data_IF_781696392772
#
_entry.id   IF_781696392772
#
_cell.length_a   1.000
_cell.length_b   1.000
_cell.length_c   1.000
_cell.angle_alpha   90.00
_cell.angle_beta   90.00
_cell.angle_gamma   90.00
#
_symmetry.space_group_name_H-M   'P 1'
#
loop_
_entity.id
_entity.type
_entity.pdbx_description
1 polymer ?
#
# COMPACT_ATOMS: atom_id res chain seq x y z
N UNK A 1 9.12 20.25 19.00
CA UNK A 1 9.26 21.05 18.10
C UNK A 1 10.85 20.93 17.42
N UNK A 2 11.47 19.91 17.22
CA UNK A 2 12.60 19.30 16.65
C UNK A 2 11.95 18.86 15.43
N UNK A 3 10.51 17.66 15.54
CA UNK A 3 9.88 16.96 14.97
C UNK A 3 9.37 17.66 13.84
N UNK A 4 8.55 19.31 14.15
CA UNK A 4 8.28 19.69 13.10
C UNK A 4 8.93 20.38 11.76
N UNK A 5 9.91 21.19 12.52
CA UNK A 5 10.80 21.35 11.31
C UNK A 5 12.13 20.30 10.70
N UNK A 6 11.63 18.84 11.03
CA UNK A 6 12.70 18.00 10.44
C UNK A 6 12.36 17.41 8.64
N UNK A 7 11.75 18.33 7.65
CA UNK A 7 11.28 18.41 6.49
C UNK A 7 10.70 16.66 6.20
N UNK A 8 10.15 15.97 7.65
CA UNK A 8 9.31 14.98 7.12
C UNK A 8 7.76 15.12 6.94
N UNK A 9 7.24 14.08 6.19
CA UNK A 9 5.92 14.34 5.81
C UNK A 9 4.91 14.39 6.84
N UNK A 10 3.72 15.14 6.79
CA UNK A 10 2.60 14.93 7.77
C UNK A 10 2.39 13.63 8.47
N UNK A 11 2.33 12.79 7.54
CA UNK A 11 1.93 11.32 8.25
C UNK A 11 3.00 10.68 8.72
N UNK A 12 4.07 11.11 8.39
CA UNK A 12 5.31 10.63 9.19
C UNK A 12 5.20 11.17 11.07
N UNK A 13 4.90 12.81 11.00
CA UNK A 13 4.80 13.41 11.98
C UNK A 13 3.78 12.80 13.00
N UNK A 14 2.45 12.07 12.15
CA UNK A 14 0.92 11.92 12.97
C UNK A 14 1.45 10.52 13.89
N UNK A 15 2.31 9.90 12.72
CA UNK A 15 2.85 8.46 13.65
C UNK A 15 3.45 8.80 14.43
N UNK A 16 4.44 9.91 14.48
CA UNK A 16 5.30 10.21 15.76
C UNK A 16 4.25 10.26 16.86
N UNK A 17 3.05 11.23 16.68
CA UNK A 17 2.24 11.80 17.98
C UNK A 17 1.58 10.79 18.58
N UNK A 18 0.94 9.63 17.69
CA UNK A 18 0.20 8.10 17.76
C UNK A 18 1.31 7.91 18.73
N UNK A 19 2.93 7.33 18.21
CA UNK A 19 3.35 6.73 18.97
C UNK A 19 3.80 7.01 20.69
N UNK A 20 4.15 8.48 20.33
CA UNK A 20 4.04 9.28 21.89
C UNK A 20 3.32 9.17 22.35
N UNK A 21 1.74 9.18 22.10
CA UNK A 21 0.87 8.61 22.96
C UNK A 21 0.72 7.77 23.74
N UNK A 22 1.13 6.42 22.76
CA UNK A 22 0.49 4.95 23.21
C UNK A 22 2.42 5.09 25.09
N UNK A 23 3.55 5.93 23.99
CA UNK A 23 4.67 5.64 24.93
C UNK A 23 4.46 6.28 26.25
N UNK A 24 3.82 7.59 26.75
CA UNK A 24 2.99 7.61 27.50
C UNK A 24 1.92 7.23 28.16
N UNK A 25 0.83 6.59 27.75
CA UNK A 25 0.19 5.71 27.96
C UNK A 25 0.64 4.38 28.89
N UNK A 26 1.58 4.25 28.96
CA UNK A 26 2.17 2.92 29.18
C UNK A 26 3.68 2.95 29.59
N UNK A 27 4.61 4.28 29.58
CA UNK A 27 5.65 4.29 30.19
C UNK A 27 5.87 5.54 31.23
N UNK A 28 4.89 5.60 31.71
CA UNK A 28 4.47 7.04 32.33
C UNK A 28 5.30 6.64 34.17
N UNK A 29 6.58 6.86 33.78
CA UNK A 29 7.47 6.56 34.94
C UNK A 29 8.59 7.92 34.77
N UNK A 30 9.04 8.17 35.84
CA UNK A 30 10.38 8.60 35.74
C UNK A 30 11.29 8.20 34.84
N UNK A 31 12.30 9.04 33.99
CA UNK A 31 13.37 8.20 33.53
C UNK A 31 14.65 7.26 34.22
N UNK A 32 14.62 8.36 35.30
CA UNK A 32 15.77 7.19 35.91
C UNK A 32 15.08 5.94 37.06
N UNK A 33 14.07 5.43 36.97
CA UNK A 33 13.50 4.51 37.47
C UNK A 33 13.22 3.25 36.15
N UNK A 34 13.58 3.88 35.06
CA UNK A 34 13.25 2.92 33.79
C UNK A 34 14.29 1.87 33.71
N UNK A 35 14.56 0.38 34.02
CA UNK A 35 15.21 -0.44 33.78
C UNK A 35 14.80 -1.18 32.14
N UNK A 36 15.76 -1.87 32.05
CA UNK A 36 15.54 -2.93 31.14
C UNK A 36 14.65 -4.30 30.95
N UNK A 37 14.15 -4.20 32.46
CA UNK A 37 13.48 -5.11 32.48
C UNK A 37 12.16 -4.47 32.56
N UNK A 38 11.94 -3.44 33.16
CA UNK A 38 10.47 -2.52 33.55
C UNK A 38 9.87 -2.27 32.38
N UNK A 39 10.96 -2.04 31.16
CA UNK A 39 11.10 -1.34 30.06
C UNK A 39 9.97 -2.85 28.94
N UNK A 40 11.18 -4.55 29.11
CA UNK A 40 10.14 -5.11 28.97
C UNK A 40 9.26 -5.78 28.56
N UNK A 41 8.63 -5.64 30.87
CA UNK A 41 7.42 -6.28 31.13
C UNK A 41 6.33 -4.93 30.15
N UNK A 42 7.00 -3.74 30.11
CA UNK A 42 5.86 -3.15 29.61
C UNK A 42 5.44 -3.31 27.86
N UNK A 43 6.75 -3.27 27.23
CA UNK A 43 6.60 -4.14 26.02
C UNK A 43 5.43 -5.16 25.99
N UNK A 44 5.72 -6.64 26.64
CA UNK A 44 4.88 -7.55 26.97
C UNK A 44 3.51 -7.16 27.32
N UNK A 45 3.27 -6.44 27.82
CA UNK A 45 1.60 -5.57 28.00
C UNK A 45 1.05 -5.34 26.85
N UNK A 46 2.04 -4.08 25.81
CA UNK A 46 1.77 -3.51 24.92
C UNK A 46 1.12 -4.40 23.38
N UNK A 47 2.42 -5.52 23.80
CA UNK A 47 2.34 -6.31 23.24
C UNK A 47 0.66 -7.16 22.73
N UNK A 48 0.03 -8.09 24.11
CA UNK A 48 -1.17 -8.22 23.83
C UNK A 48 -2.35 -7.16 23.12
N UNK A 49 -2.32 -6.11 22.62
CA UNK A 49 -2.80 -5.73 21.84
C UNK A 49 -2.37 -5.11 20.29
N UNK A 50 -1.41 -5.05 20.00
CA UNK A 50 -0.60 -4.53 19.07
C UNK A 50 0.95 -5.72 18.23
N UNK A 51 0.30 -5.38 16.98
CA UNK A 51 1.79 -6.55 16.51
C UNK A 51 3.41 -5.95 17.09
N UNK A 52 3.93 -7.06 16.53
CA UNK A 52 5.84 -7.05 16.99
C UNK A 52 6.35 -5.62 16.15
N UNK A 53 5.57 -5.51 14.67
CA UNK A 53 6.52 -4.61 13.93
C UNK A 53 6.09 -3.26 14.69
N UNK A 54 4.69 -2.50 15.49
CA UNK A 54 4.60 -1.64 15.99
C UNK A 54 5.65 -1.70 17.22
N UNK A 55 5.44 -2.67 17.96
CA UNK A 55 6.47 -2.51 19.20
C UNK A 55 8.03 -2.01 18.80
N UNK A 56 8.39 -2.54 17.84
CA UNK A 56 9.67 -2.13 17.30
C UNK A 56 9.89 -0.86 16.72
N UNK A 57 8.82 -0.58 15.87
CA UNK A 57 9.06 1.12 15.45
C UNK A 57 8.87 1.94 17.09
N UNK A 58 7.78 1.63 17.58
CA UNK A 58 7.83 2.02 19.19
C UNK A 58 9.61 2.17 20.03
N UNK A 59 9.69 1.23 19.87
CA UNK A 59 11.31 1.20 20.82
C UNK A 59 12.12 1.71 20.00
N UNK A 60 12.23 1.57 18.48
CA UNK A 60 12.94 2.82 17.78
C UNK A 60 12.84 4.04 18.01
N UNK A 61 11.58 4.96 18.31
CA UNK A 61 11.72 6.28 18.73
C UNK A 61 11.65 6.52 19.74
N UNK A 62 11.77 5.49 20.88
CA UNK A 62 12.49 5.74 22.36
C UNK A 62 14.05 6.13 22.01
N UNK A 63 14.33 4.77 21.61
CA UNK A 63 16.07 4.33 21.09
C UNK A 63 16.42 6.42 20.67
N UNK A 64 15.65 6.68 20.12
CA UNK A 64 16.00 7.90 19.30
C UNK A 64 16.32 8.49 20.03
N UNK A 65 14.92 8.87 20.98
CA UNK A 65 14.92 10.45 21.90
C UNK A 65 15.92 10.07 23.21
N UNK A 66 16.49 8.51 23.32
CA UNK A 66 17.80 8.72 24.22
C UNK A 66 18.57 8.90 23.78
N UNK A 67 19.32 8.36 22.45
CA UNK A 67 20.32 8.86 21.47
C UNK A 67 20.35 11.03 21.63
N UNK A 68 19.28 11.22 21.30
CA UNK A 68 19.07 12.90 21.12
C UNK A 68 19.36 13.40 22.49
N UNK A 69 18.89 12.92 23.64
CA UNK A 69 18.64 13.50 25.01
C UNK A 69 20.73 13.51 25.64
N UNK A 70 21.35 12.09 25.38
CA UNK A 70 22.93 12.16 25.23
C UNK A 70 23.97 13.23 24.49
N UNK A 71 23.01 13.45 23.61
CA UNK A 71 23.57 14.36 22.74
C UNK A 71 23.33 15.70 22.90
N UNK A 72 22.41 16.01 23.54
CA UNK A 72 22.18 17.47 24.73
C UNK A 72 22.77 17.28 26.15
N UNK A 73 23.64 16.21 26.06
CA UNK A 73 24.14 15.47 27.40
C UNK A 73 23.40 15.56 28.73
N UNK A 74 22.13 15.39 28.69
CA UNK A 74 21.59 15.00 29.29
C UNK A 74 21.89 13.25 29.90
N UNK A 75 22.41 12.55 30.98
CA UNK A 75 22.67 11.45 31.27
C UNK A 75 20.95 10.75 31.29
N UNK A 76 20.72 9.81 30.40
CA UNK A 76 19.74 8.55 30.29
C UNK A 76 20.49 7.39 29.74
N UNK A 77 20.09 6.25 30.92
CA UNK A 77 20.75 4.82 30.73
C UNK A 77 19.97 4.58 29.72
N UNK A 78 20.42 3.20 28.60
CA UNK A 78 19.51 2.75 27.68
C UNK A 78 18.54 1.94 27.91
N UNK A 79 17.79 1.97 28.50
CA UNK A 79 17.04 0.83 29.28
C UNK A 79 16.25 0.21 27.88
N UNK A 80 16.57 -0.03 26.86
CA UNK A 80 16.22 -0.65 25.04
C UNK A 80 16.80 -1.68 24.74
N UNK A 81 18.15 -2.04 25.52
CA UNK A 81 19.02 -2.90 25.33
C UNK A 81 18.86 -4.40 25.57
N UNK A 82 18.48 -4.80 24.77
CA UNK A 82 18.64 -6.60 24.86
C UNK A 82 16.82 -6.86 25.13
N UNK A 83 16.24 -5.82 25.04
CA UNK A 83 14.57 -5.88 24.75
C UNK A 83 14.76 -7.16 23.52
N UNK A 84 12.98 -7.87 23.76
CA UNK A 84 12.49 -8.97 22.44
C UNK A 84 11.20 -8.49 22.29
N UNK A 85 10.67 -8.16 21.27
CA UNK A 85 9.43 -8.03 20.94
C UNK A 85 8.47 -9.40 20.95
N UNK A 86 7.66 -9.39 21.77
CA UNK A 86 6.41 -10.72 22.18
C UNK A 86 4.79 -9.70 21.07
N UNK A 87 4.16 -10.59 20.63
CA UNK A 87 2.91 -9.91 20.41
C UNK A 87 2.34 -11.67 19.90
N UNK A 88 0.47 -11.19 20.75
CA UNK A 88 -0.19 -12.19 20.91
C UNK A 88 -0.93 -12.11 19.63
N UNK A 89 -0.67 -11.02 18.75
CA UNK A 89 -1.56 -10.80 17.42
C UNK A 89 -0.05 -11.02 16.20
N UNK A 90 -1.02 -12.50 15.91
CA UNK A 90 -0.25 -13.03 14.37
C UNK A 90 -0.10 -12.26 13.20
N UNK A 91 1.04 -12.08 12.56
CA UNK A 91 1.16 -11.16 11.18
C UNK A 91 0.49 -12.29 10.10
N UNK A 92 0.09 -11.34 9.56
CA UNK A 92 -0.45 -12.34 8.33
C UNK A 92 1.19 -12.98 7.71
N UNK A 93 0.83 -14.31 7.11
CA UNK A 93 1.94 -14.39 6.42
C UNK A 93 2.27 -13.87 5.06
N UNK A 94 3.28 -14.02 4.55
CA UNK A 94 3.82 -13.11 2.84
C UNK A 94 2.29 -14.08 2.29
N UNK A 95 2.06 -15.12 2.16
CA UNK A 95 1.22 -16.02 1.66
C UNK A 95 -0.41 -15.31 1.64
N UNK A 96 -0.52 -15.13 2.90
CA UNK A 96 -2.07 -14.32 3.03
C UNK A 96 -2.24 -12.69 2.43
N UNK A 97 -0.95 -12.19 1.91
CA UNK A 97 -1.27 -10.64 1.47
C UNK A 97 -1.27 -10.52 0.00
N UNK A 98 -1.47 -11.65 -1.33
CA UNK A 98 -2.00 -11.45 -2.20
C UNK A 98 -2.96 -13.12 -2.75
N UNK A 99 -3.76 -13.09 -3.99
CA UNK A 99 -4.13 -14.18 -4.24
C UNK A 99 -2.94 -14.79 -5.04
N UNK A 100 -2.93 -16.19 -5.05
CA UNK A 100 -2.06 -17.52 -5.57
C UNK A 100 -2.83 -17.63 -7.05
N UNK A 101 -4.39 -18.13 -7.17
CA UNK A 101 -4.69 -18.98 -8.29
C UNK A 101 -4.91 -17.96 -9.24
N UNK A 102 -4.81 -18.24 -10.38
CA UNK A 102 -5.13 -17.21 -11.63
C UNK A 102 -6.71 -17.20 -11.39
N UNK A 103 -7.47 -18.19 -11.32
CA UNK A 103 -8.96 -18.33 -12.01
C UNK A 103 -9.32 -17.64 -10.93
N UNK A 104 -8.97 -17.06 -9.54
CA UNK A 104 -9.44 -16.22 -8.71
C UNK A 104 -9.48 -14.87 -9.01
N UNK A 105 -8.07 -14.92 -9.70
CA UNK A 105 -7.79 -13.29 -10.18
C UNK A 105 -8.64 -12.84 -11.04
N UNK A 106 -9.23 -13.76 -12.04
CA UNK A 106 -9.88 -13.98 -13.14
C UNK A 106 -11.45 -13.68 -12.84
N UNK A 107 -11.78 -14.56 -11.77
CA UNK A 107 -13.13 -14.16 -11.26
C UNK A 107 -13.30 -12.98 -10.66
N UNK A 108 -12.48 -11.93 -9.89
CA UNK A 108 -12.69 -10.88 -9.31
C UNK A 108 -12.78 -9.85 -10.26
N UNK A 109 -11.66 -9.94 -11.36
CA UNK A 109 -11.78 -9.34 -12.59
C UNK A 109 -13.35 -9.51 -13.08
N UNK A 110 -13.67 -10.06 -13.54
CA UNK A 110 -15.05 -10.64 -14.42
C UNK A 110 -16.29 -9.66 -13.21
N UNK A 111 -16.12 -9.95 -12.07
CA UNK A 111 -17.32 -9.83 -11.22
C UNK A 111 -16.97 -8.44 -10.90
N UNK A 112 -15.93 -7.31 -10.92
CA UNK A 112 -15.71 -5.96 -10.78
C UNK A 112 -16.48 -5.54 -12.65
N UNK A 113 -15.85 -6.17 -13.46
CA UNK A 113 -16.25 -5.73 -14.73
C UNK A 113 -17.79 -5.97 -15.10
N UNK A 114 -18.38 -6.73 -14.28
CA UNK A 114 -19.62 -6.88 -14.61
C UNK A 114 -20.83 -5.79 -13.71
N UNK A 115 -20.01 -5.60 -12.71
CA UNK A 115 -21.26 -4.26 -11.80
C UNK A 115 -20.39 -2.98 -12.04
N UNK A 116 -20.02 -2.80 -12.76
CA UNK A 116 -19.40 -1.59 -13.07
C UNK A 116 -20.87 -0.50 -13.65
N UNK A 117 -20.71 0.94 -12.57
CA UNK A 117 -21.56 1.30 -13.15
C UNK A 117 -21.00 2.89 -12.51
N UNK A 118 -20.83 4.06 -12.93
CA UNK A 118 -20.06 5.16 -12.44
C UNK A 118 -21.26 5.75 -11.67
N UNK A 119 -22.30 5.53 -11.65
CA UNK A 119 -23.87 6.36 -11.01
C UNK A 119 -23.48 5.51 -9.80
N UNK A 120 -23.77 4.38 -9.26
CA UNK A 120 -23.48 3.50 -8.36
C UNK A 120 -22.34 4.08 -7.68
N UNK A 121 -20.79 3.51 -7.35
CA UNK A 121 -19.77 3.51 -7.80
C UNK A 121 -18.04 3.71 -8.60
N UNK A 122 -17.61 4.63 -8.71
CA UNK A 122 -16.14 4.97 -9.34
C UNK A 122 -15.31 3.70 -9.02
N UNK A 123 -15.63 3.04 -7.87
CA UNK A 123 -14.31 2.52 -7.05
C UNK A 123 -14.22 0.87 -7.56
N UNK A 124 -15.10 0.45 -8.13
CA UNK A 124 -15.16 -0.99 -9.60
C UNK A 124 -14.23 -0.49 -10.53
N UNK A 125 -14.14 0.43 -11.26
CA UNK A 125 -12.57 0.69 -12.02
C UNK A 125 -11.90 1.04 -11.33
N UNK A 126 -11.88 1.30 -10.34
CA UNK A 126 -10.55 1.55 -9.67
C UNK A 126 -9.89 -0.01 -9.46
N UNK A 127 -10.49 -0.53 -8.60
CA UNK A 127 -10.14 -2.05 -8.22
C UNK A 127 -9.76 -2.89 -9.19
N UNK A 128 -10.27 -2.49 -10.38
CA UNK A 128 -10.22 -3.53 -11.84
C UNK A 128 -8.67 -2.97 -12.40
N UNK A 129 -8.29 -1.48 -12.54
CA UNK A 129 -7.37 -1.10 -13.16
C UNK A 129 -6.36 -1.39 -11.72
N UNK A 130 -6.60 -1.48 -10.12
CA UNK A 130 -5.64 -1.92 -9.84
C UNK A 130 -4.74 -3.23 -9.65
N UNK A 131 -5.58 -4.45 -9.96
CA UNK A 131 -5.41 -5.76 -10.36
C UNK A 131 -4.60 -5.89 -11.70
N UNK A 132 -4.80 -4.64 -12.22
CA UNK A 132 -4.73 -5.34 -13.79
C UNK A 132 -2.92 -4.33 -14.29
N UNK A 133 -2.93 -2.95 -13.43
CA UNK A 133 -1.78 -2.92 -13.99
C UNK A 133 -1.02 -2.51 -12.62
N UNK A 134 -1.47 -3.14 -11.20
CA UNK A 134 -0.25 -3.39 -9.99
C UNK A 134 0.30 -1.97 -9.69
N UNK A 135 -0.72 -0.79 -9.85
CA UNK A 135 0.08 0.78 -9.71
C UNK A 135 0.07 0.76 -7.84
N UNK A 136 1.15 1.39 -7.45
CA UNK A 136 0.51 2.00 -5.44
C UNK A 136 -0.88 2.38 -5.49
N UNK A 137 -1.55 2.15 -4.75
CA UNK A 137 -3.21 2.57 -4.46
C UNK A 137 -3.37 4.09 -4.35
N UNK A 138 -2.46 4.70 -3.82
CA UNK A 138 -2.18 6.22 -3.54
C UNK A 138 -1.88 6.81 -5.37
N UNK A 139 -0.78 6.50 -5.85
CA UNK A 139 -0.50 6.47 -7.42
C UNK A 139 -1.59 6.32 -8.49
N UNK A 140 -2.31 5.63 -8.03
CA UNK A 140 -3.80 5.19 -9.02
C UNK A 140 -4.71 6.16 -8.94
N UNK A 141 -4.68 6.66 -7.58
CA UNK A 141 -5.51 6.92 -7.08
C UNK A 141 -5.71 9.01 -7.27
N UNK A 142 -4.21 9.35 -7.55
CA UNK A 142 -3.77 10.38 -8.55
C UNK A 142 -4.03 10.27 -9.91
N UNK A 143 -4.70 9.74 -10.45
CA UNK A 143 -4.57 9.31 -11.95
C UNK A 143 -5.33 10.35 -12.66
N UNK A 144 -4.54 11.36 -13.31
CA UNK A 144 -5.93 12.18 -14.08
C UNK A 144 -6.28 11.90 -15.61
N UNK A 145 -7.00 11.91 -16.61
CA UNK A 145 -6.99 11.79 -17.78
C UNK A 145 -5.92 12.38 -18.57
N UNK A 146 -5.05 13.55 -18.41
CA UNK A 146 -3.83 13.58 -18.89
C UNK A 146 -2.51 13.07 -18.68
N UNK A 147 -2.96 12.05 -18.09
CA UNK A 147 -2.07 10.54 -18.13
C UNK A 147 -2.31 9.11 -18.37
N UNK A 148 -3.33 9.55 -19.42
CA UNK A 148 -3.70 8.65 -20.04
C UNK A 148 -3.52 8.41 -21.59
N UNK A 149 -2.85 7.87 -22.29
CA UNK A 149 -2.36 7.80 -23.47
C UNK A 149 -2.71 6.34 -24.06
N UNK A 150 -4.15 6.41 -24.37
CA UNK A 150 -5.42 5.79 -24.96
C UNK A 150 -4.38 5.29 -26.60
N UNK A 151 -3.65 5.48 -27.21
CA UNK A 151 -3.15 5.77 -28.36
C UNK A 151 -1.87 4.15 -28.17
N UNK A 152 -0.89 5.09 -27.27
CA UNK A 152 0.15 4.45 -26.51
C UNK A 152 -0.45 2.95 -25.82
N UNK A 153 -1.60 2.93 -25.27
CA UNK A 153 -1.67 1.97 -23.89
C UNK A 153 -1.25 2.28 -23.08
N UNK A 154 -0.72 3.54 -22.68
CA UNK A 154 0.41 3.84 -21.22
C UNK A 154 -0.63 4.60 -20.53
N UNK A 155 -0.09 5.28 -19.27
CA UNK A 155 -0.27 5.13 -18.23
C UNK A 155 0.85 6.04 -17.47
N UNK A 156 0.81 7.49 -17.73
CA UNK A 156 1.84 7.70 -16.71
C UNK A 156 1.63 7.79 -15.24
N UNK A 157 2.57 7.70 -14.15
CA UNK A 157 2.32 8.20 -13.19
C UNK A 157 3.64 9.54 -12.69
N UNK A 158 3.36 10.27 -11.53
CA UNK A 158 4.08 11.38 -11.40
C UNK A 158 3.83 12.14 -9.75
N UNK A 159 2.86 11.31 -9.46
CA UNK A 159 2.11 11.44 -8.30
C UNK A 159 1.66 10.68 -7.61
N UNK A 160 1.13 10.95 -5.76
CA UNK A 160 0.13 10.07 -5.23
C UNK A 160 -0.61 10.89 -4.32
N UNK A 161 -1.71 10.14 -4.11
CA UNK A 161 -2.88 10.67 -3.10
C UNK A 161 -2.02 9.63 -1.60
N UNK A 162 -1.62 10.87 -0.54
CA UNK A 162 -1.75 10.79 0.78
C UNK A 162 -2.87 9.85 1.11
N UNK A 163 -2.85 9.00 1.87
CA UNK A 163 -3.83 8.20 2.57
C UNK A 163 -4.37 8.89 3.88
N UNK A 164 -4.19 9.32 4.67
CA UNK A 164 -4.36 10.15 5.88
C UNK A 164 -4.53 11.66 5.23
N UNK A 165 -3.97 11.95 4.58
CA UNK A 165 -4.71 13.62 4.69
C UNK A 165 -5.50 13.97 3.31
N UNK A 166 -5.35 12.68 2.06
CA UNK A 166 -6.24 12.90 0.87
C UNK A 166 -5.44 13.89 -0.20
N UNK A 167 -4.55 14.60 0.19
CA UNK A 167 -3.95 15.30 -0.59
C UNK A 167 -2.91 14.58 -1.52
N UNK A 168 -3.00 15.58 -2.74
CA UNK A 168 -1.95 14.96 -4.16
C UNK A 168 -0.60 15.39 -3.70
N UNK A 169 0.47 14.69 -3.55
CA UNK A 169 1.74 14.70 -3.36
C UNK A 169 2.47 14.22 -4.10
N UNK A 170 4.00 14.53 -3.97
CA UNK A 170 5.00 14.49 -5.18
C UNK A 170 5.54 12.49 -4.92
N UNK A 171 5.81 11.52 -5.69
CA UNK A 171 6.18 10.52 -5.26
C UNK A 171 7.39 10.41 -4.68
N UNK A 172 7.29 9.07 -3.64
CA UNK A 172 8.07 8.64 -2.22
C UNK A 172 9.72 8.82 -3.03
N UNK A 173 9.84 8.27 -3.68
CA UNK A 173 10.95 7.95 -4.85
C UNK A 173 10.84 8.02 -6.04
N UNK A 174 12.23 8.19 -7.00
CA UNK A 174 12.02 8.40 -8.37
C UNK A 174 11.95 7.42 -9.45
N UNK A 175 11.68 6.27 -8.47
CA UNK A 175 11.31 5.01 -9.60
C UNK A 175 9.95 4.97 -9.47
N UNK A 176 9.29 5.67 -8.60
CA UNK A 176 7.71 5.75 -8.89
C UNK A 176 7.30 6.44 -9.52
N UNK A 177 7.95 7.98 -10.72
CA UNK A 177 7.92 8.58 -11.79
C UNK A 177 7.85 7.28 -13.14
N UNK A 178 7.22 7.09 -13.61
CA UNK A 178 6.66 5.94 -14.78
C UNK A 178 5.86 6.04 -15.94
N UNK A 179 6.32 5.14 -16.80
CA UNK A 179 5.12 4.53 -17.24
C UNK A 179 4.81 3.47 -17.38
N UNK A 180 3.31 3.22 -17.59
CA UNK A 180 2.79 1.72 -17.15
C UNK A 180 2.15 1.04 -18.21
N UNK A 181 2.74 0.08 -18.94
CA UNK A 181 1.04 -0.81 -20.42
C UNK A 181 -0.04 -1.23 -19.79
N UNK A 182 -0.81 -0.81 -20.03
CA UNK A 182 -2.17 -1.18 -20.26
C UNK A 182 -2.57 -2.30 -21.25
N UNK A 183 -3.59 -2.95 -21.05
CA UNK A 183 -4.04 -3.85 -22.15
C UNK A 183 -5.11 -3.43 -22.70
N UNK A 184 -5.53 -4.04 -23.67
CA UNK A 184 -6.62 -3.45 -24.51
C UNK A 184 -7.80 -3.25 -23.82
N UNK A 185 -8.35 -4.47 -23.17
CA UNK A 185 -9.74 -4.11 -21.90
C UNK A 185 -9.78 -3.61 -21.22
N UNK A 186 -8.42 -3.05 -20.50
CA UNK A 186 -8.59 -2.05 -19.44
C UNK A 186 -8.50 -0.49 -20.12
N UNK A 187 -7.72 -0.20 -21.35
CA UNK A 187 -8.25 0.97 -22.27
C UNK A 187 -10.02 1.02 -22.53
N UNK A 188 -10.57 -0.24 -22.41
CA UNK A 188 -12.25 -0.36 -23.03
C UNK A 188 -12.72 0.17 -21.49
N UNK A 189 -12.39 0.01 -20.37
CA UNK A 189 -13.09 -0.07 -19.19
C UNK A 189 -12.54 1.94 -18.94
N UNK A 190 -11.52 2.05 -19.28
CA UNK A 190 -10.91 3.44 -18.69
C UNK A 190 -11.90 4.54 -19.77
N UNK A 191 -12.18 3.59 -21.13
CA UNK A 191 -12.76 4.59 -22.32
C UNK A 191 -14.69 4.74 -21.88
N UNK A 192 -14.97 3.77 -21.36
CA UNK A 192 -16.34 3.48 -20.74
C UNK A 192 -16.41 4.34 -19.61
N UNK A 193 -15.60 4.27 -18.57
CA UNK A 193 -15.24 5.14 -17.56
C UNK A 193 -15.97 6.97 -17.69
N UNK A 194 -14.73 7.63 -18.89
CA UNK A 194 -14.65 8.29 -19.79
C UNK A 194 -15.81 9.13 -19.56
N UNK A 195 -16.98 8.31 -20.53
CA UNK A 195 -17.78 8.51 -21.40
C UNK A 195 -18.87 8.21 -20.02
N UNK A 196 -19.10 7.76 -18.86
CA UNK A 196 -20.19 7.51 -18.24
C UNK A 196 -19.70 8.98 -17.11
N UNK A 197 -18.76 9.24 -16.71
CA UNK A 197 -18.45 10.06 -15.96
C UNK A 197 -19.04 11.50 -16.81
N UNK A 198 -18.64 11.60 -18.01
CA UNK A 198 -19.00 12.83 -18.44
C UNK A 198 -20.16 12.90 -18.83
N UNK A 199 -21.20 12.06 -19.11
CA UNK A 199 -22.76 11.87 -19.44
C UNK A 199 -23.26 12.19 -17.27
N UNK A 200 -23.10 11.57 -16.54
CA UNK A 200 -23.11 11.96 -15.02
C UNK A 200 -23.08 13.23 -14.36
N UNK A 201 -21.52 13.81 -14.80
CA UNK A 201 -21.28 14.88 -14.90
C UNK A 201 -21.98 16.21 -15.04
N UNK A 202 -22.48 15.72 -16.59
CA UNK A 202 -23.40 16.93 -17.19
C UNK A 202 -24.25 17.17 -16.57
N UNK A 203 -25.46 15.65 -16.59
CA UNK A 203 -26.66 15.76 -15.49
C UNK A 203 -26.38 16.51 -14.46
N UNK A 204 -25.56 16.10 -13.24
CA UNK A 204 -25.46 16.42 -12.00
C UNK A 204 -25.25 17.81 -12.00
N UNK A 205 -24.93 18.73 -13.00
CA UNK A 205 -23.50 20.05 -12.87
C UNK A 205 -22.46 19.78 -12.13
N UNK A 206 -22.05 18.60 -12.18
CA UNK A 206 -20.85 18.66 -11.64
C UNK A 206 -19.02 18.77 -12.01
N UNK A 207 -18.22 19.21 -12.07
CA UNK A 207 -17.07 19.79 -12.38
C UNK A 207 -16.24 18.88 -11.77
N UNK A 208 -15.36 18.01 -12.94
CA UNK A 208 -13.81 17.29 -12.27
C UNK A 208 -12.87 18.36 -12.53
N UNK A 209 -12.88 19.09 -11.56
CA UNK A 209 -11.51 20.25 -11.36
C UNK A 209 -10.34 20.07 -11.65
N UNK A 210 -10.07 18.68 -11.12
CA UNK A 210 -8.71 18.26 -10.84
C UNK A 210 -8.55 17.11 -11.96
N UNK A 211 -9.45 16.59 -12.95
CA UNK A 211 -9.63 15.96 -14.10
C UNK A 211 -9.25 14.78 -13.58
N UNK A 212 -9.73 14.12 -12.56
CA UNK A 212 -9.22 12.82 -11.91
C UNK A 212 -10.35 11.61 -12.64
N UNK A 213 -9.30 10.59 -12.59
CA UNK A 213 -9.92 9.32 -13.60
C UNK A 213 -10.97 8.94 -12.34
N UNK A 214 -10.63 8.80 -11.20
CA UNK A 214 -11.33 7.90 -10.44
C UNK A 214 -12.09 9.05 -9.69
N UNK A 215 -12.86 10.08 -10.20
CA UNK A 215 -13.60 11.30 -9.15
C UNK A 215 -14.88 10.23 -9.23
N UNK A 216 -14.77 10.82 -7.42
CA UNK A 216 -16.10 10.22 -6.86
C UNK A 216 -17.02 11.49 -6.68
N UNK A 217 -18.21 11.34 -6.67
CA UNK A 217 -19.35 12.26 -6.71
C UNK A 217 -20.25 12.47 -5.69
N UNK A 218 -20.80 12.95 -5.02
CA UNK A 218 -21.80 13.13 -4.35
C UNK A 218 -21.21 12.94 -2.56
N UNK A 219 -20.16 12.81 -2.46
CA UNK A 219 -19.52 13.05 -1.35
C UNK A 219 -18.59 14.38 -0.93
N UNK A 220 -18.12 15.16 0.63
CA UNK A 220 -17.56 16.02 -0.09
C UNK A 220 -15.86 16.01 -0.05
N UNK A 221 -15.51 14.12 -0.95
CA UNK A 221 -14.11 14.25 -0.88
C UNK A 221 -14.35 13.65 -2.61
N UNK A 222 -13.40 14.21 -3.21
CA UNK A 222 -13.41 14.26 -4.81
C UNK A 222 -12.84 12.70 -5.40
N UNK A 223 -12.13 12.07 -4.15
CA UNK A 223 -11.97 10.20 -5.10
C UNK A 223 -12.22 9.64 -3.79
N UNK A 224 -12.06 8.08 -4.16
CA UNK A 224 -12.19 7.45 -3.31
C UNK A 224 -11.18 7.61 -1.53
N UNK A 225 -11.81 6.57 -0.75
CA UNK A 225 -10.24 6.54 0.49
C UNK A 225 -9.79 5.05 0.34
N UNK A 226 -9.00 4.82 0.96
CA UNK A 226 -8.27 3.48 1.50
C UNK A 226 -9.55 2.60 1.58
N UNK A 227 -10.67 2.84 2.84
CA UNK A 227 -11.33 2.60 3.77
C UNK A 227 -12.33 2.12 2.49
N UNK A 228 -12.96 3.08 1.60
CA UNK A 228 -14.36 2.74 1.24
C UNK A 228 -13.66 1.51 -0.30
N UNK A 229 -12.77 1.61 -0.76
CA UNK A 229 -11.90 0.45 -1.76
C UNK A 229 -11.72 -1.33 -1.15
N UNK A 230 -11.31 -0.54 0.17
CA UNK A 230 -11.23 -2.61 0.86
C UNK A 230 -12.78 -2.68 1.26
N UNK A 231 -13.45 -1.93 1.85
CA UNK A 231 -14.56 -1.86 2.14
C UNK A 231 -15.41 -2.78 0.48
N UNK A 232 -15.33 -2.30 -0.73
CA UNK A 232 -16.16 -2.77 -1.48
C UNK A 232 -15.23 -4.01 -2.26
N UNK A 233 -13.95 -4.30 -1.91
CA UNK A 233 -13.10 -5.61 -2.68
C UNK A 233 -13.33 -6.70 -1.48
N UNK A 234 -13.46 -6.18 -0.03
CA UNK A 234 -13.94 -7.09 0.75
C UNK A 234 -15.08 -8.12 0.82
N UNK A 235 -15.41 -7.34 0.00
CA UNK A 235 -17.38 -7.65 -0.36
C UNK A 235 -17.72 -8.64 -1.24
N UNK A 236 -16.64 -8.46 -2.45
CA UNK A 236 -16.11 -9.16 -3.66
C UNK A 236 -15.83 -10.38 -3.56
N UNK A 237 -14.65 -10.14 -2.84
CA UNK A 237 -13.40 -11.35 -2.18
C UNK A 237 -14.66 -12.63 -1.38
N UNK A 238 -15.55 -11.93 -0.47
CA UNK A 238 -16.40 -12.79 0.05
C UNK A 238 -17.53 -13.40 -0.90
N UNK A 239 -18.24 -12.74 -1.60
CA UNK A 239 -18.93 -12.79 -2.35
C UNK A 239 -18.83 -14.07 -3.30
N UNK A 240 -17.56 -14.21 -3.54
CA UNK A 240 -16.76 -15.20 -4.67
C UNK A 240 -16.10 -16.12 -3.66
N UNK A 241 -16.13 -16.08 -2.27
CA UNK A 241 -15.78 -16.82 -1.23
C UNK A 241 -14.04 -17.26 -1.19
N UNK A 242 -13.02 -16.33 -1.92
CA UNK A 242 -11.77 -16.37 -1.99
C UNK A 242 -11.20 -16.38 -0.88
N UNK A 243 -10.22 -16.55 -0.77
CA UNK A 243 -9.32 -16.61 0.58
C UNK A 243 -8.27 -16.92 -0.46
N UNK A 244 -6.62 -15.79 0.11
CA UNK A 244 -7.00 -14.75 1.91
C UNK A 244 -8.02 -14.13 1.48
N UNK A 245 -8.12 -13.15 2.51
CA UNK A 245 -9.45 -11.77 1.54
C UNK A 245 -8.21 -10.55 2.26
N UNK A 246 -7.70 -10.63 1.04
CA UNK A 246 -6.90 -9.09 0.80
C UNK A 246 -7.37 -7.68 1.22
N UNK A 247 -6.24 -6.62 0.98
CA UNK A 247 -6.55 -5.22 0.97
C UNK A 247 -6.17 -5.20 -0.60
N UNK A 248 -6.11 -3.61 -0.71
CA UNK A 248 -5.85 -2.90 -2.01
C UNK A 248 -4.69 -3.03 -2.15
N UNK A 249 -3.47 -3.08 -1.01
CA UNK A 249 -2.10 -3.27 -1.67
C UNK A 249 -1.95 -4.52 -2.21
N UNK A 250 -3.05 -5.94 -1.78
CA UNK A 250 -2.98 -7.33 -2.13
C UNK A 250 -2.90 -7.47 -3.55
N UNK A 251 -3.95 -6.34 -4.21
CA UNK A 251 -3.68 -6.23 -5.55
C UNK A 251 -2.86 -6.20 -6.25
N UNK A 252 -1.89 -5.42 -5.60
CA UNK A 252 -0.62 -5.12 -6.64
C UNK A 252 0.38 -6.13 -6.06
N UNK A 253 0.26 -6.78 -5.00
CA UNK A 253 1.15 -8.03 -4.70
C UNK A 253 0.88 -9.22 -5.59
N UNK A 254 -0.74 -9.20 -5.90
CA UNK A 254 -0.78 -10.64 -6.73
C UNK A 254 -0.80 -9.84 -8.12
N UNK A 255 -0.75 -8.79 -8.76
CA UNK A 255 -0.30 -8.61 -9.85
C UNK A 255 1.56 -8.83 -10.18
N UNK A 256 2.43 -8.15 -9.04
CA UNK A 256 3.42 -8.53 -9.02
C UNK A 256 3.92 -10.28 -9.28
N UNK A 257 3.36 -10.78 -8.86
CA UNK A 257 3.17 -12.56 -8.51
C UNK A 257 2.82 -12.89 -10.11
N UNK A 258 1.46 -12.44 -10.18
CA UNK A 258 1.31 -13.01 -11.37
C UNK A 258 2.35 -12.48 -13.05
N UNK A 259 3.09 -11.74 -12.43
CA UNK A 259 3.69 -11.23 -13.54
C UNK A 259 5.14 -11.75 -13.76
N UNK A 260 5.53 -11.67 -12.17
CA UNK A 260 6.97 -12.98 -12.11
C UNK A 260 6.89 -14.48 -12.54
N UNK A 261 5.25 -14.87 -12.19
CA UNK A 261 5.11 -16.24 -12.82
C UNK A 261 4.56 -16.49 -13.76
N UNK A 262 4.53 -15.60 -14.83
CA UNK A 262 4.32 -15.38 -16.42
C UNK A 262 5.85 -15.71 -16.65
N UNK A 263 6.79 -15.37 -16.17
CA UNK A 263 8.24 -15.28 -16.53
C UNK A 263 8.68 -14.25 -17.00
N UNK A 264 7.95 -12.89 -16.88
CA UNK A 264 8.36 -11.41 -16.84
C UNK A 264 10.06 -11.11 -16.37
N UNK A 265 11.15 -11.17 -17.48
CA UNK A 265 12.31 -10.46 -16.63
C UNK A 265 11.99 -9.54 -15.35
N UNK A 266 12.66 -9.39 -14.37
CA UNK A 266 12.26 -9.01 -13.34
C UNK A 266 12.77 -7.63 -12.99
N UNK A 267 13.90 -7.07 -14.12
CA UNK A 267 13.92 -6.05 -14.09
C UNK A 267 12.86 -4.96 -15.04
N UNK A 268 12.04 -5.30 -15.96
CA UNK A 268 11.01 -4.76 -16.55
C UNK A 268 10.04 -5.35 -15.20
N UNK A 269 9.57 -6.11 -14.72
CA UNK A 269 8.65 -6.07 -13.73
C UNK A 269 8.61 -4.91 -12.32
N UNK A 270 10.56 -4.96 -12.15
CA UNK A 270 10.61 -3.64 -10.84
C UNK A 270 10.03 -2.76 -11.74
N UNK A 271 10.83 -2.03 -13.14
CA UNK A 271 10.21 -1.23 -13.53
C UNK A 271 8.56 -0.82 -14.02
N UNK A 272 7.70 -1.50 -14.26
CA UNK A 272 6.47 -1.46 -14.11
C UNK A 272 5.73 -1.05 -12.77
N UNK A 273 6.43 -2.05 -11.59
CA UNK A 273 6.11 -1.89 -10.57
C UNK A 273 6.41 -0.46 -10.01
N UNK A 274 7.73 0.64 -10.24
CA UNK A 274 8.40 1.26 -9.70
C UNK A 274 8.93 0.69 -8.24
N UNK A 275 9.49 -0.37 -8.45
CA UNK A 275 10.85 -0.92 -7.06
C UNK A 275 12.42 -1.00 -7.76
N UNK A 276 13.03 -1.20 -7.16
CA UNK A 276 14.47 -1.41 -7.27
C UNK A 276 14.28 -2.91 -7.54
N UNK A 277 15.06 -3.63 -8.27
CA UNK A 277 15.11 -5.19 -8.64
C UNK A 277 15.75 -5.61 -7.14
N UNK A 278 16.41 -4.84 -6.39
CA UNK A 278 16.86 -5.71 -5.04
C UNK A 278 15.26 -5.58 -4.00
N UNK A 279 14.19 -4.38 -4.05
CA UNK A 279 13.48 -4.23 -3.51
C UNK A 279 12.17 -6.01 -3.63
N UNK A 280 12.47 -5.71 -5.02
CA UNK A 280 11.53 -6.87 -5.89
C UNK A 280 12.05 -8.14 -5.02
N UNK A 281 13.42 -8.34 -5.63
CA UNK A 281 14.16 -9.58 -5.02
C UNK A 281 13.39 -10.42 -3.97
N UNK A 282 13.86 -9.02 -3.04
CA UNK A 282 13.76 -9.46 -1.57
C UNK A 282 12.10 -9.44 -1.31
N UNK A 283 11.52 -9.34 -1.73
CA UNK A 283 9.79 -9.49 -1.49
C UNK A 283 9.22 -10.47 -2.16
N UNK A 284 9.99 -10.75 -3.51
CA UNK A 284 9.17 -11.93 -3.53
C UNK A 284 10.00 -13.11 -3.66
N UNK A 285 10.82 -13.33 -3.06
CA UNK A 285 12.12 -14.41 -3.30
C UNK A 285 11.47 -15.70 -3.16
N UNK A 286 10.42 -16.06 -2.21
CA UNK A 286 10.22 -17.80 -2.49
C UNK A 286 9.52 -17.97 -3.51
N UNK A 287 9.04 -16.91 -4.53
CA UNK A 287 8.40 -17.27 -5.88
C UNK A 287 9.74 -17.78 -6.63
N UNK A 288 10.98 -16.78 -6.85
CA UNK A 288 11.69 -16.60 -7.43
C UNK A 288 12.58 -17.99 -6.90
N UNK A 289 12.41 -18.58 -6.07
CA UNK A 289 13.28 -19.93 -5.44
C UNK A 289 12.59 -21.27 -6.45
N UNK A 290 11.06 -20.85 -6.18
CA UNK A 290 10.39 -21.88 -7.15
C UNK A 290 10.46 -21.65 -8.63
N UNK A 291 10.49 -20.71 -9.53
CA UNK A 291 10.58 -20.34 -10.17
C UNK A 291 12.30 -21.03 -10.92
N UNK A 292 13.10 -20.69 -10.55
CA UNK A 292 14.42 -21.52 -10.54
C UNK A 292 14.82 -22.80 -10.45
N UNK A 293 13.96 -23.48 -9.45
CA UNK A 293 13.81 -25.06 -9.67
C UNK A 293 13.20 -25.49 -10.61
N UNK A 294 12.16 -24.83 -11.40
CA UNK A 294 11.25 -25.09 -12.36
C UNK A 294 12.40 -24.65 -13.99
N UNK A 295 13.32 -23.83 -13.85
CA UNK A 295 14.56 -23.66 -15.05
C UNK A 295 15.55 -24.48 -14.82
N UNK A 296 15.82 -25.28 -13.45
CA UNK A 296 16.59 -25.89 -13.15
C UNK A 296 16.48 -27.27 -14.16
N UNK A 297 14.92 -27.66 -13.78
CA UNK A 297 14.17 -28.82 -14.69
C UNK A 297 14.27 -28.97 -15.87
N UNK A 298 14.31 -27.37 -16.59
CA UNK A 298 14.10 -27.55 -18.47
C UNK A 298 15.87 -27.31 -18.65
N UNK A 299 16.65 -26.92 -17.81
CA UNK A 299 18.25 -26.73 -18.45
C UNK A 299 19.00 -28.67 -18.26
N UNK A 300 18.10 -29.25 -17.72
CA UNK A 300 18.60 -30.74 -17.20
C UNK A 300 17.28 -31.36 -18.27
N UNK A 301 16.85 -30.90 -19.24
CA UNK A 301 16.11 -31.28 -20.44
C UNK A 301 16.59 -30.52 -21.73
N UNK A 302 17.68 -29.67 -21.81
CA UNK A 302 18.25 -29.43 -23.00
C UNK A 302 19.18 -30.22 -23.45
#
# INVERSE_FOLDING_TARGET
MKIEKSGRSKATLQKYLQNEQKIVEYLDFPLNVITPMLYQKQLNIIGKNVNRGFLSLMTNAVKKAIQMAKADKIFVEDFTIGVEYFSDKTEKSSSEKYLHKYSDITLVLKTLRSEMDYKQSVVRYYLYLLFTTGMRPGELLALTWNHVDFEKQLLYTDNRVNSSTLEVVAPKTKDSIRYIPINNESIMVLKELKKEQRITNNELGIKNVHNYVFQHYGLKKEIPTNASCNKILRKVLNHLEIKPVITIYGARHTRATYLITKGLPLDVVAKVLGHSVEELTRTYRHLLSETLNIGFEKIKNL
#
